data_IF_930037539447
#
_entry.id   IF_930037539447
#
_cell.length_a   1.000
_cell.length_b   1.000
_cell.length_c   1.000
_cell.angle_alpha   90.00
_cell.angle_beta   90.00
_cell.angle_gamma   90.00
#
_symmetry.space_group_name_H-M   'P 1'
#
loop_
_entity.id
_entity.type
_entity.pdbx_description
1 polymer ?
#
# COMPACT_ATOMS: atom_id res chain seq x y z
N UNK A 1 -3.38 -39.78 -30.11
CA UNK A 1 -2.85 -39.53 -29.00
C UNK A 1 -2.04 -38.29 -29.03
N UNK A 2 -2.87 -37.44 -27.62
CA UNK A 2 -1.75 -36.06 -27.25
C UNK A 2 -0.62 -36.01 -26.90
N UNK A 3 0.39 -35.60 -27.64
CA UNK A 3 1.17 -35.77 -27.15
C UNK A 3 2.02 -34.98 -25.44
N UNK A 4 2.58 -35.58 -24.61
CA UNK A 4 2.75 -35.02 -23.48
C UNK A 4 4.27 -34.73 -23.08
N UNK A 5 4.29 -33.13 -22.57
CA UNK A 5 5.43 -32.98 -22.11
C UNK A 5 5.53 -32.79 -21.04
N UNK A 6 6.89 -32.58 -20.45
CA UNK A 6 7.31 -31.83 -18.76
C UNK A 6 6.80 -30.68 -18.41
N UNK A 7 6.44 -30.29 -17.63
CA UNK A 7 5.39 -28.69 -17.10
C UNK A 7 6.65 -27.51 -17.52
N UNK A 8 7.63 -27.96 -16.90
CA UNK A 8 9.28 -26.90 -16.88
C UNK A 8 9.46 -26.41 -18.91
N UNK A 9 8.97 -27.57 -19.18
CA UNK A 9 9.33 -27.72 -20.76
C UNK A 9 7.97 -27.00 -21.62
N UNK A 10 7.16 -27.49 -20.97
CA UNK A 10 5.88 -26.78 -21.67
C UNK A 10 5.76 -25.20 -21.16
N UNK A 11 5.65 -24.59 -20.15
CA UNK A 11 5.79 -23.68 -19.73
C UNK A 11 7.01 -22.54 -21.23
N UNK A 12 8.30 -23.12 -20.55
CA UNK A 12 9.37 -22.67 -21.84
C UNK A 12 9.01 -22.80 -23.29
N UNK A 13 8.09 -24.00 -24.02
CA UNK A 13 7.76 -23.47 -25.08
C UNK A 13 6.98 -23.05 -25.92
N UNK A 14 6.27 -22.97 -24.75
CA UNK A 14 4.77 -21.76 -24.72
C UNK A 14 5.28 -20.35 -24.58
N UNK A 15 6.35 -19.97 -24.52
CA UNK A 15 6.64 -18.30 -24.38
C UNK A 15 6.20 -17.83 -23.21
N UNK A 16 5.47 -18.87 -21.78
CA UNK A 16 4.94 -18.38 -21.19
C UNK A 16 6.11 -17.64 -19.74
N UNK A 17 7.25 -18.03 -20.43
CA UNK A 17 8.60 -17.66 -19.43
C UNK A 17 9.51 -18.00 -20.38
N UNK A 18 10.76 -16.71 -19.94
CA UNK A 18 11.93 -16.29 -20.25
C UNK A 18 12.83 -17.66 -20.61
N UNK A 19 12.99 -18.58 -19.33
CA UNK A 19 13.56 -19.78 -19.30
C UNK A 19 13.31 -20.85 -17.96
N UNK A 20 13.56 -22.53 -18.32
CA UNK A 20 13.19 -23.09 -17.78
C UNK A 20 13.28 -22.88 -16.30
N UNK A 21 14.38 -22.05 -16.11
CA UNK A 21 15.16 -22.14 -14.84
C UNK A 21 13.87 -21.21 -13.74
N UNK A 22 13.28 -20.21 -14.83
CA UNK A 22 11.92 -19.24 -14.35
C UNK A 22 10.80 -20.17 -14.13
N UNK A 23 10.59 -21.22 -15.44
CA UNK A 23 9.48 -22.34 -15.22
C UNK A 23 9.28 -23.15 -13.91
N UNK A 24 10.37 -23.92 -13.46
CA UNK A 24 10.83 -24.35 -12.37
C UNK A 24 10.58 -23.89 -11.09
N UNK A 25 10.78 -22.50 -11.03
CA UNK A 25 11.05 -21.75 -9.59
C UNK A 25 9.23 -21.26 -9.43
N UNK A 26 8.15 -20.93 -10.76
CA UNK A 26 7.08 -20.45 -10.65
C UNK A 26 6.13 -21.76 -10.12
N UNK A 27 6.72 -23.30 -11.10
CA UNK A 27 5.92 -24.10 -10.24
C UNK A 27 6.34 -24.76 -8.71
N UNK A 28 7.27 -24.69 -8.45
CA UNK A 28 7.70 -24.75 -6.96
C UNK A 28 7.14 -23.70 -6.06
N UNK A 29 6.08 -22.71 -6.33
CA UNK A 29 6.57 -21.67 -5.78
C UNK A 29 4.43 -21.54 -5.41
N UNK A 30 3.77 -22.67 -6.78
CA UNK A 30 2.58 -22.91 -6.55
C UNK A 30 1.59 -21.96 -7.57
N UNK A 31 2.50 -21.16 -7.94
CA UNK A 31 2.06 -20.10 -9.08
C UNK A 31 1.16 -20.60 -10.38
N UNK A 32 1.53 -22.10 -10.64
CA UNK A 32 1.23 -22.46 -12.04
C UNK A 32 0.03 -23.68 -11.58
N UNK A 33 -1.24 -22.64 -12.48
CA UNK A 33 -2.59 -24.13 -12.03
C UNK A 33 -3.23 -24.13 -13.61
N UNK A 34 -3.90 -25.18 -13.14
CA UNK A 34 -4.76 -25.94 -14.51
C UNK A 34 -6.54 -25.36 -13.70
N UNK A 35 -7.26 -24.30 -14.05
CA UNK A 35 -8.02 -23.79 -13.66
C UNK A 35 -7.90 -23.63 -12.11
N UNK A 36 -8.43 -24.18 -10.89
CA UNK A 36 -8.06 -24.31 -9.42
C UNK A 36 -7.10 -24.91 -8.60
N UNK A 37 -6.62 -25.96 -9.52
CA UNK A 37 -5.60 -26.83 -9.35
C UNK A 37 -4.36 -26.66 -9.44
N UNK A 38 -3.32 -25.96 -8.46
CA UNK A 38 -1.55 -25.99 -8.41
C UNK A 38 -1.02 -27.17 -9.39
N UNK A 39 -0.03 -26.87 -10.18
CA UNK A 39 1.05 -27.83 -11.05
C UNK A 39 2.12 -27.53 -10.11
N UNK A 40 2.63 -28.60 -9.23
CA UNK A 40 3.93 -28.26 -8.45
C UNK A 40 5.15 -29.23 -8.91
N UNK A 41 4.85 -30.14 -9.83
CA UNK A 41 6.18 -30.71 -10.11
C UNK A 41 6.52 -30.25 -11.42
N UNK A 42 7.63 -30.10 -11.74
CA UNK A 42 7.96 -29.42 -12.91
C UNK A 42 8.06 -30.36 -13.79
N UNK A 43 8.95 -31.42 -13.43
CA UNK A 43 9.27 -32.97 -13.81
C UNK A 43 8.03 -33.90 -14.70
N UNK A 44 6.52 -33.35 -14.08
CA UNK A 44 5.42 -34.49 -14.60
C UNK A 44 5.20 -33.95 -15.78
N UNK A 45 4.83 -34.77 -16.55
CA UNK A 45 4.47 -34.89 -17.59
C UNK A 45 2.92 -34.59 -18.11
N UNK A 46 2.49 -33.55 -18.98
CA UNK A 46 0.84 -32.90 -18.92
C UNK A 46 1.22 -32.85 -20.36
N UNK A 47 -0.19 -33.14 -21.07
CA UNK A 47 -0.69 -33.18 -22.17
C UNK A 47 -0.29 -31.44 -22.77
N UNK A 48 0.22 -31.20 -24.06
CA UNK A 48 0.70 -29.53 -24.39
C UNK A 48 -0.15 -29.23 -24.88
N UNK A 49 -1.51 -29.72 -24.74
CA UNK A 49 -2.77 -28.50 -25.25
C UNK A 49 -3.23 -28.20 -23.42
N UNK A 50 -2.48 -28.94 -22.62
CA UNK A 50 -3.16 -28.05 -21.03
C UNK A 50 -2.95 -26.55 -20.85
N UNK A 51 -4.36 -26.35 -20.53
CA UNK A 51 -4.64 -24.92 -20.49
C UNK A 51 -4.12 -25.00 -19.07
N UNK A 52 -3.14 -23.88 -18.97
CA UNK A 52 -2.41 -23.01 -17.90
C UNK A 52 -2.56 -21.63 -17.50
N UNK A 53 -2.64 -21.54 -16.54
CA UNK A 53 -2.26 -20.23 -15.91
C UNK A 53 -1.80 -20.03 -14.71
N UNK A 54 -0.50 -18.97 -14.64
CA UNK A 54 0.03 -18.31 -14.25
C UNK A 54 -0.43 -17.15 -13.12
N UNK A 55 -0.11 -17.83 -11.76
CA UNK A 55 -0.93 -16.14 -10.78
C UNK A 55 0.61 -15.69 -11.02
N UNK A 56 0.24 -13.80 -10.98
CA UNK A 56 1.28 -13.17 -11.45
C UNK A 56 1.87 -12.76 -9.89
N UNK A 57 2.96 -12.13 -9.33
CA UNK A 57 3.40 -12.09 -8.19
C UNK A 57 2.38 -10.54 -7.76
N UNK A 58 2.40 -10.69 -6.73
CA UNK A 58 1.63 -9.11 -6.18
C UNK A 58 2.62 -7.79 -6.89
N UNK A 59 1.70 -6.79 -6.79
CA UNK A 59 3.11 -6.06 -7.18
C UNK A 59 3.83 -5.72 -6.72
N UNK A 60 2.92 -5.25 -5.31
CA UNK A 60 3.59 -5.21 -3.77
C UNK A 60 4.09 -5.63 -3.13
N UNK A 61 5.00 -5.77 -2.02
CA UNK A 61 5.17 -6.74 -0.92
C UNK A 61 4.03 -6.58 -0.21
N UNK A 62 2.88 -5.90 0.25
CA UNK A 62 1.60 -6.33 0.75
C UNK A 62 0.65 -5.41 -0.51
N UNK A 63 -0.56 -5.78 0.00
CA UNK A 63 -1.84 -5.12 -0.41
C UNK A 63 -1.93 -3.69 -0.41
N UNK A 64 -1.45 -3.01 0.80
CA UNK A 64 -1.09 -2.02 0.53
C UNK A 64 -1.01 -0.74 -0.33
N UNK A 65 -0.05 -1.35 -0.89
CA UNK A 65 0.53 -0.91 -2.32
C UNK A 65 -0.27 -0.43 -3.14
N UNK A 66 -1.46 -1.30 -3.52
CA UNK A 66 -2.55 -1.14 -4.43
C UNK A 66 -3.32 0.13 -3.98
N UNK A 67 -3.31 0.17 -3.03
CA UNK A 67 -4.76 1.54 -2.42
C UNK A 67 -3.72 2.89 -3.15
N UNK A 68 -2.21 2.84 -2.83
CA UNK A 68 -1.51 4.39 -3.00
C UNK A 68 -1.45 4.08 -4.82
N UNK A 69 -1.70 3.10 -5.27
CA UNK A 69 -1.12 3.26 -6.71
C UNK A 69 -2.74 3.26 -7.30
N UNK A 70 -3.45 3.34 -6.69
CA UNK A 70 -5.06 3.37 -7.22
C UNK A 70 -5.39 4.79 -6.84
N UNK A 71 -5.02 5.63 -5.92
CA UNK A 71 -4.88 6.88 -6.07
C UNK A 71 -3.87 7.56 -6.79
N UNK A 72 -2.37 7.62 -6.99
CA UNK A 72 -1.29 7.93 -7.46
C UNK A 72 -2.05 8.35 -9.18
N UNK A 73 -2.61 7.39 -9.74
CA UNK A 73 -3.59 7.02 -10.55
C UNK A 73 -4.76 7.71 -11.09
N UNK A 74 -5.52 7.82 -10.11
CA UNK A 74 -6.70 8.27 -10.28
C UNK A 74 -6.28 10.54 -10.22
N UNK A 75 -5.73 10.50 -9.61
CA UNK A 75 -4.96 12.24 -9.12
C UNK A 75 -3.66 12.24 -9.98
N UNK A 76 -3.56 11.62 -10.97
CA UNK A 76 -2.01 11.89 -11.41
C UNK A 76 -1.04 12.37 -11.43
N UNK A 77 -0.81 11.63 -9.68
CA UNK A 77 -0.10 12.47 -9.04
C UNK A 77 1.81 11.73 -9.19
N UNK A 78 2.48 12.44 -9.42
CA UNK A 78 3.93 12.17 -9.97
C UNK A 78 4.68 12.19 -8.48
N UNK A 79 5.28 10.71 -8.90
CA UNK A 79 6.21 10.58 -6.98
C UNK A 79 8.13 10.70 -7.81
N UNK A 80 8.33 11.27 -8.84
CA UNK A 80 9.71 11.08 -9.90
C UNK A 80 10.11 11.81 -9.03
N UNK A 81 11.63 11.54 -8.44
CA UNK A 81 12.69 12.01 -7.62
C UNK A 81 12.02 13.04 -6.59
N UNK A 82 10.77 12.80 -5.77
CA UNK A 82 10.38 12.68 -4.49
C UNK A 82 10.43 12.47 -3.33
N UNK A 83 10.76 12.84 -2.05
CA UNK A 83 11.22 12.62 -1.08
C UNK A 83 9.93 12.30 -0.36
N UNK A 84 10.03 10.87 0.28
CA UNK A 84 8.35 10.64 0.92
C UNK A 84 9.00 10.03 2.31
N UNK A 85 8.15 10.70 2.67
CA UNK A 85 7.55 10.08 4.17
C UNK A 85 6.35 9.27 4.81
N UNK A 86 6.70 7.77 4.66
CA UNK A 86 5.53 6.92 5.21
C UNK A 86 5.56 6.77 6.21
N UNK A 87 4.48 6.89 7.01
CA UNK A 87 3.47 7.03 8.42
C UNK A 87 2.79 5.89 8.86
N UNK A 88 2.92 4.75 9.35
CA UNK A 88 2.78 3.60 9.64
C UNK A 88 3.05 2.50 8.51
N UNK A 89 4.54 2.55 8.23
CA UNK A 89 4.86 1.63 7.14
C UNK A 89 4.52 0.31 7.15
N UNK A 90 4.06 -0.22 7.99
CA UNK A 90 4.62 -1.41 8.32
C UNK A 90 5.28 -2.97 7.70
N UNK A 91 4.15 -3.45 6.68
CA UNK A 91 5.16 -4.19 5.80
C UNK A 91 5.53 -3.23 4.63
N UNK A 92 5.49 -2.31 4.37
CA UNK A 92 5.80 -1.46 3.15
C UNK A 92 5.53 -1.94 2.06
N UNK A 93 4.13 -1.42 2.33
CA UNK A 93 3.33 -1.59 0.95
C UNK A 93 3.20 -0.51 0.35
N UNK A 94 3.11 0.84 1.09
CA UNK A 94 2.68 2.01 0.30
C UNK A 94 4.75 2.59 0.19
N UNK A 95 5.83 2.16 0.89
CA UNK A 95 7.04 2.44 0.53
C UNK A 95 7.13 2.17 -0.59
N UNK A 96 7.14 0.27 -0.56
CA UNK A 96 7.28 0.02 -2.40
C UNK A 96 6.42 0.34 -3.45
N UNK A 97 5.27 1.16 -3.58
CA UNK A 97 4.50 1.43 -4.36
C UNK A 97 5.00 2.89 -4.86
N UNK A 98 5.73 3.98 -3.50
CA UNK A 98 6.13 5.22 -3.51
C UNK A 98 7.33 4.98 -4.28
N UNK A 99 8.79 3.46 -4.24
CA UNK A 99 9.87 3.44 -4.53
C UNK A 99 9.96 3.52 -6.28
N UNK A 100 8.40 2.21 -6.66
CA UNK A 100 8.34 2.04 -8.10
C UNK A 100 7.27 2.92 -8.42
N UNK A 101 6.84 4.23 -8.04
CA UNK A 101 6.52 5.29 -9.06
C UNK A 101 7.56 6.38 -8.63
N UNK A 102 8.98 6.18 -8.66
CA UNK A 102 10.02 6.85 -9.07
C UNK A 102 10.82 7.84 -7.74
N UNK A 103 10.16 7.47 -6.43
CA UNK A 103 10.54 8.24 -5.63
C UNK A 103 11.93 8.13 -4.88
N UNK A 104 12.53 9.40 -4.81
CA UNK A 104 14.15 9.40 -4.25
C UNK A 104 14.58 8.46 -3.47
N UNK A 105 13.87 8.92 -2.08
CA UNK A 105 14.00 7.86 -0.91
C UNK A 105 12.50 7.78 -0.29
N UNK A 106 12.69 7.06 0.88
CA UNK A 106 11.37 6.95 1.26
C UNK A 106 11.75 6.54 2.96
N UNK A 107 11.30 7.89 3.89
CA UNK A 107 11.37 7.69 5.45
C UNK A 107 10.55 6.94 5.77
N UNK A 108 10.74 5.94 6.45
CA UNK A 108 9.32 4.65 7.16
C UNK A 108 9.17 4.84 8.68
N UNK A 109 8.19 5.40 9.48
CA UNK A 109 7.84 5.59 10.32
C UNK A 109 6.85 4.70 10.82
N UNK A 110 7.37 3.73 11.84
CA UNK A 110 6.44 2.72 12.47
C UNK A 110 6.81 2.36 13.85
N UNK A 111 5.67 2.47 14.42
CA UNK A 111 5.40 2.05 16.51
C UNK A 111 5.35 0.44 16.77
N UNK A 112 5.86 -0.16 15.53
CA UNK A 112 5.88 -1.68 15.57
C UNK A 112 7.87 -1.92 15.28
N UNK A 113 8.21 -3.22 15.14
CA UNK A 113 9.44 -3.82 15.22
C UNK A 113 9.47 -4.90 14.50
N UNK A 114 10.29 -4.92 13.39
CA UNK A 114 10.85 -5.72 12.55
C UNK A 114 9.57 -6.10 11.47
N UNK A 115 8.83 -5.39 11.51
CA UNK A 115 7.84 -6.10 10.42
C UNK A 115 8.04 -5.29 8.85
N UNK A 116 8.91 -4.44 8.48
CA UNK A 116 9.38 -4.12 7.03
C UNK A 116 9.66 -5.35 6.39
N UNK A 117 9.01 -5.45 4.91
CA UNK A 117 9.71 -6.15 4.24
C UNK A 117 11.30 -6.31 3.90
N UNK A 118 11.81 -7.79 4.22
CA UNK A 118 13.39 -7.86 3.74
C UNK A 118 14.15 -7.14 2.64
N UNK A 119 13.06 -6.91 1.52
CA UNK A 119 13.61 -6.16 0.27
C UNK A 119 13.74 -4.86 0.40
N UNK A 120 12.74 -4.51 1.23
CA UNK A 120 12.72 -3.00 1.37
C UNK A 120 13.57 -2.53 2.46
N UNK A 121 13.81 -3.20 3.74
CA UNK A 121 15.24 -3.17 4.31
C UNK A 121 16.46 -3.07 3.87
N UNK A 122 16.67 -3.95 2.15
CA UNK A 122 18.07 -4.01 1.96
C UNK A 122 18.27 -2.72 0.84
N UNK A 123 16.96 -1.94 0.70
CA UNK A 123 16.87 -1.32 -0.02
C UNK A 123 18.24 0.27 0.35
N UNK A 124 18.98 0.62 -0.56
CA UNK A 124 19.83 1.84 0.11
C UNK A 124 19.15 3.10 -0.04
N UNK A 125 17.88 3.19 -0.39
CA UNK A 125 16.79 4.28 -0.38
C UNK A 125 15.61 4.45 0.48
N UNK A 126 16.03 3.39 1.21
CA UNK A 126 14.61 2.92 2.37
C UNK A 126 15.44 3.20 3.99
N UNK A 127 15.12 4.36 4.57
CA UNK A 127 15.38 4.70 5.96
C UNK A 127 14.19 4.21 7.08
N UNK A 128 14.69 2.91 7.63
CA UNK A 128 12.99 2.64 8.62
C UNK A 128 13.63 3.21 9.91
N UNK A 129 12.39 3.40 10.48
CA UNK A 129 13.00 4.11 11.44
C UNK A 129 11.36 3.65 12.40
N UNK A 130 12.03 2.85 13.43
CA UNK A 130 10.99 1.46 13.79
C UNK A 130 10.82 2.38 15.60
N UNK A 131 9.57 2.11 16.43
CA UNK A 131 9.32 2.08 17.88
C UNK A 131 8.75 3.60 17.80
N UNK A 132 8.51 4.74 16.83
CA UNK A 132 8.58 5.71 16.95
C UNK A 132 6.81 6.08 16.63
N UNK A 133 6.55 6.42 17.62
CA UNK A 133 4.89 7.13 17.53
C UNK A 133 4.56 8.42 16.72
N UNK A 134 3.78 7.56 15.87
CA UNK A 134 3.75 9.07 14.81
C UNK A 134 2.42 10.31 15.88
N UNK A 135 2.03 10.32 16.41
CA UNK A 135 1.62 11.07 17.20
C UNK A 135 2.08 12.24 18.00
N UNK A 136 3.67 11.71 18.00
CA UNK A 136 4.64 12.61 19.02
C UNK A 136 5.54 12.75 18.00
N UNK A 137 5.43 12.80 16.61
CA UNK A 137 6.35 12.42 15.83
C UNK A 137 7.31 14.51 15.70
N UNK A 138 8.79 14.39 16.10
CA UNK A 138 9.32 15.57 16.25
C UNK A 138 10.77 15.77 15.31
N UNK A 139 10.95 16.90 14.92
CA UNK A 139 12.21 16.65 14.22
C UNK A 139 13.46 16.02 14.30
N UNK A 140 14.10 15.50 15.60
CA UNK A 140 15.25 14.92 15.70
C UNK A 140 14.45 12.93 15.96
N UNK A 141 13.32 12.80 15.40
CA UNK A 141 12.98 11.94 14.59
C UNK A 141 13.52 11.17 13.43
N UNK A 142 13.65 12.19 12.84
CA UNK A 142 13.46 12.62 11.56
C UNK A 142 14.91 12.77 11.13
N UNK A 143 15.83 12.14 9.64
CA UNK A 143 16.63 12.29 9.11
C UNK A 143 16.48 13.73 8.21
N UNK A 144 15.76 14.50 8.06
CA UNK A 144 15.36 15.77 7.33
C UNK A 144 14.10 16.58 8.39
N UNK A 145 14.25 17.78 7.77
CA UNK A 145 13.47 18.80 8.02
C UNK A 145 11.78 18.62 7.66
N UNK A 146 11.91 18.11 6.30
CA UNK A 146 10.77 18.13 5.29
C UNK A 146 10.61 17.57 4.19
N UNK A 147 9.54 17.29 3.19
CA UNK A 147 9.35 16.02 2.26
C UNK A 147 8.58 16.62 1.45
N UNK A 148 8.55 16.00 0.49
CA UNK A 148 7.85 16.91 -0.67
C UNK A 148 6.23 15.85 -0.81
N UNK A 149 6.12 14.75 0.11
CA UNK A 149 5.48 13.96 -0.18
C UNK A 149 5.02 13.08 1.43
N UNK A 150 4.02 12.91 1.56
CA UNK A 150 3.55 12.14 2.94
C UNK A 150 2.67 11.18 2.51
N UNK A 151 2.55 9.97 2.99
CA UNK A 151 1.64 8.65 2.91
C UNK A 151 1.70 8.25 4.61
N UNK A 152 0.01 7.96 4.43
CA UNK A 152 0.04 7.57 5.84
C UNK A 152 -1.24 6.13 5.69
N UNK A 153 -1.03 5.47 6.57
CA UNK A 153 -1.55 4.01 6.43
C UNK A 153 -1.78 3.39 7.97
N UNK A 154 -2.04 4.24 8.43
CA UNK A 154 -2.20 4.26 10.23
C UNK A 154 -3.44 3.04 10.61
N UNK A 155 -3.38 2.66 11.67
CA UNK A 155 -4.15 1.06 12.32
C UNK A 155 -4.41 2.07 13.99
N UNK A 156 -5.17 1.15 14.54
CA UNK A 156 -5.88 1.87 15.74
C UNK A 156 -5.85 3.25 16.78
N UNK A 157 -5.63 4.27 15.65
CA UNK A 157 -5.26 5.75 15.92
C UNK A 157 -6.71 6.41 14.98
N UNK A 158 -7.19 7.55 15.36
CA UNK A 158 -8.08 8.21 14.31
C UNK A 158 -6.49 9.47 13.68
N UNK A 159 -7.01 9.48 12.36
CA UNK A 159 -5.60 10.25 11.61
C UNK A 159 -5.80 11.98 12.46
N UNK A 160 -7.35 11.89 12.64
CA UNK A 160 -7.10 13.50 13.53
C UNK A 160 -6.49 13.71 14.34
N UNK A 161 -5.60 12.67 15.28
CA UNK A 161 -4.94 13.02 16.73
C UNK A 161 -3.38 12.92 15.81
N UNK A 162 -3.17 12.42 14.35
CA UNK A 162 -1.89 12.66 13.98
C UNK A 162 -1.78 13.44 12.78
N UNK A 163 -2.37 13.82 12.20
CA UNK A 163 -2.01 14.71 11.22
C UNK A 163 -1.63 16.09 11.24
N UNK A 164 -1.82 16.57 12.90
CA UNK A 164 -1.31 17.80 13.30
C UNK A 164 0.22 17.78 13.60
N UNK A 165 1.03 16.73 14.11
CA UNK A 165 2.43 16.24 14.65
C UNK A 165 2.61 15.89 12.99
N UNK A 166 2.35 15.31 11.82
CA UNK A 166 2.85 14.73 11.02
C UNK A 166 2.88 16.29 10.01
N UNK A 167 1.95 16.94 9.41
CA UNK A 167 1.62 18.10 8.64
C UNK A 167 3.07 19.27 8.85
N UNK A 168 3.71 19.40 9.81
CA UNK A 168 4.59 20.55 9.83
C UNK A 168 6.11 19.82 9.06
N UNK A 169 5.78 18.36 8.74
CA UNK A 169 7.10 17.75 7.87
C UNK A 169 6.31 18.16 6.24
N UNK A 170 5.78 18.01 6.09
CA UNK A 170 5.33 18.00 4.32
C UNK A 170 5.31 19.72 4.19
N UNK A 171 6.18 20.02 3.09
CA UNK A 171 6.57 21.44 2.72
C UNK A 171 5.60 21.96 1.80
N UNK A 172 6.05 23.47 1.45
CA UNK A 172 5.11 23.98 0.49
C UNK A 172 5.26 23.91 -0.44
N UNK A 173 3.89 23.58 -1.30
CA UNK A 173 3.58 22.85 -2.51
C UNK A 173 3.26 21.34 -2.53
N UNK A 174 4.00 20.29 -1.60
CA UNK A 174 4.01 18.96 -0.98
C UNK A 174 2.66 18.68 -1.18
N UNK A 175 2.59 17.11 -0.90
CA UNK A 175 1.64 16.64 -1.40
C UNK A 175 1.22 15.53 -0.18
N UNK A 176 -0.38 14.95 0.80
CA UNK A 176 -0.48 14.23 1.97
C UNK A 176 -1.47 13.37 1.27
N UNK A 177 -1.48 11.39 1.40
CA UNK A 177 -2.13 10.62 0.90
C UNK A 177 -2.34 10.22 2.03
N UNK A 178 -3.24 9.75 2.51
CA UNK A 178 -3.92 9.23 3.87
C UNK A 178 -5.07 8.26 3.68
N UNK A 179 -5.30 7.15 4.36
CA UNK A 179 -5.66 6.13 4.44
C UNK A 179 -6.43 6.45 5.96
N UNK A 180 -8.05 6.12 5.19
CA UNK A 180 -9.16 7.00 5.85
C UNK A 180 -10.08 5.84 6.27
N UNK A 181 -9.68 4.91 7.33
CA UNK A 181 -10.42 3.98 8.18
C UNK A 181 -11.61 4.02 9.00
N UNK A 182 -12.99 3.80 8.21
CA UNK A 182 -13.65 4.41 9.01
C UNK A 182 -13.66 3.76 10.83
N UNK A 183 -13.16 2.45 10.95
CA UNK A 183 -13.38 1.90 12.60
C UNK A 183 -13.14 2.63 12.99
N UNK A 184 -11.85 3.48 12.79
CA UNK A 184 -10.86 4.00 13.98
C UNK A 184 -11.25 5.24 13.75
N UNK A 185 -12.20 5.88 13.05
CA UNK A 185 -12.80 7.48 12.53
C UNK A 185 -13.94 7.40 13.79
N UNK A 186 -15.25 6.81 13.08
CA UNK A 186 -16.40 6.61 13.50
C UNK A 186 -16.20 6.67 15.40
N UNK A 187 -17.43 6.74 15.75
CA UNK A 187 -18.15 6.81 17.28
C UNK A 187 -18.19 4.80 17.92
N UNK A 188 -17.99 5.04 19.28
CA UNK A 188 -17.51 3.63 19.76
C UNK A 188 -18.93 2.39 19.53
N UNK A 189 -19.68 3.42 19.23
CA UNK A 189 -21.73 2.54 18.88
C UNK A 189 -21.64 2.40 17.74
N UNK A 190 -20.49 3.08 17.02
CA UNK A 190 -21.39 2.35 15.45
C UNK A 190 -19.90 1.40 15.06
N UNK A 191 -18.94 1.14 16.05
CA UNK A 191 -18.04 0.43 15.79
C UNK A 191 -18.61 -0.89 16.53
N UNK A 192 -19.20 -0.49 17.72
CA UNK A 192 -19.67 -1.65 18.88
C UNK A 192 -20.51 -2.69 17.71
N UNK A 193 -21.89 -1.69 17.23
CA UNK A 193 -22.43 -2.58 16.91
C UNK A 193 -22.39 -3.27 15.37
N UNK A 194 -21.20 -3.25 14.73
CA UNK A 194 -20.93 -3.79 13.68
C UNK A 194 -19.59 -4.76 13.90
N UNK A 195 -19.34 -4.78 15.48
CA UNK A 195 -18.06 -5.94 15.90
C UNK A 195 -16.57 -5.60 15.06
N UNK A 196 -16.63 -4.15 15.02
CA UNK A 196 -15.12 -3.09 14.33
C UNK A 196 -15.49 -3.30 13.02
N UNK A 197 -16.84 -3.82 12.37
CA UNK A 197 -16.77 -3.56 10.97
C UNK A 197 -17.93 -2.81 10.51
N UNK A 198 -17.81 -1.54 9.58
CA UNK A 198 -18.69 -0.48 10.02
C UNK A 198 -19.59 -0.73 8.24
N UNK A 199 -20.68 -1.56 8.11
CA UNK A 199 -20.83 -1.86 6.96
C UNK A 199 -22.13 -0.30 6.59
N UNK A 200 -22.42 0.35 7.25
CA UNK A 200 -23.19 1.42 7.28
C UNK A 200 -22.82 2.70 6.18
N UNK A 201 -23.13 2.83 4.97
CA UNK A 201 -22.69 3.63 3.96
C UNK A 201 -22.73 4.83 4.62
N UNK A 202 -23.49 5.34 5.59
CA UNK A 202 -24.06 6.53 5.87
C UNK A 202 -22.86 7.08 7.20
N UNK A 203 -22.65 6.17 7.73
CA UNK A 203 -21.20 6.60 8.96
C UNK A 203 -20.03 6.30 8.28
N UNK A 204 -20.01 5.39 7.06
CA UNK A 204 -18.57 5.57 6.26
C UNK A 204 -18.81 6.90 5.86
N UNK A 205 -19.71 7.48 4.81
CA UNK A 205 -18.78 8.62 4.01
C UNK A 205 -19.07 10.02 4.89
N UNK A 206 -19.76 9.83 6.35
CA UNK A 206 -19.89 10.79 7.25
C UNK A 206 -18.24 10.50 8.26
N UNK A 207 -17.59 9.77 8.33
CA UNK A 207 -16.45 9.70 8.98
C UNK A 207 -15.27 10.01 7.82
N UNK A 208 -15.49 10.15 6.87
CA UNK A 208 -14.44 10.88 5.73
C UNK A 208 -14.34 12.11 5.65
N UNK A 209 -15.94 13.00 5.66
CA UNK A 209 -16.16 14.38 5.35
C UNK A 209 -15.50 14.98 6.79
N UNK A 210 -15.78 13.76 8.02
CA UNK A 210 -15.13 14.34 9.05
C UNK A 210 -13.91 14.78 9.37
N UNK A 211 -13.30 13.50 8.90
CA UNK A 211 -11.86 14.07 9.00
C UNK A 211 -11.34 14.85 7.79
N UNK A 212 -11.98 14.73 6.70
CA UNK A 212 -11.31 16.10 5.57
C UNK A 212 -11.56 16.95 6.17
N UNK A 213 -13.19 17.34 6.78
CA UNK A 213 -13.35 18.79 7.21
C UNK A 213 -12.43 19.12 8.50
N UNK A 214 -12.22 18.19 8.92
CA UNK A 214 -10.81 18.29 10.17
C UNK A 214 -9.66 18.90 9.47
N UNK A 215 -9.24 18.42 8.53
CA UNK A 215 -7.85 18.64 7.80
C UNK A 215 -8.01 19.74 7.24
N UNK A 216 -9.33 20.51 6.61
CA UNK A 216 -8.87 21.93 5.75
C UNK A 216 -9.26 22.74 6.42
N UNK A 217 -9.81 22.24 8.05
CA UNK A 217 -9.83 23.55 9.43
C UNK A 217 -8.29 23.61 10.10
N UNK A 218 -7.97 22.75 10.24
CA UNK A 218 -6.75 22.63 12.02
C UNK A 218 -5.93 22.88 11.20
N UNK A 219 -5.31 22.08 10.01
CA UNK A 219 -4.10 21.87 8.91
C UNK A 219 -3.95 23.46 8.06
N UNK A 220 -2.69 24.34 8.68
CA UNK A 220 -2.69 25.44 8.02
C UNK A 220 -1.87 25.55 5.95
N UNK A 221 -3.03 26.07 5.42
CA UNK A 221 -2.70 26.02 4.04
C UNK A 221 -3.05 24.87 3.31
N UNK A 222 -4.02 23.94 4.22
CA UNK A 222 -4.46 22.44 3.67
C UNK A 222 -5.03 23.01 2.41
N UNK A 223 -5.33 22.37 1.47
CA UNK A 223 -6.19 22.33 0.02
C UNK A 223 -6.66 20.77 -0.60
N UNK A 224 -7.47 20.20 -0.57
CA UNK A 224 -8.08 18.73 -0.96
C UNK A 224 -7.79 18.84 -2.41
N UNK A 225 -7.09 17.78 -2.46
CA UNK A 225 -6.83 17.30 -3.79
C UNK A 225 -7.83 16.12 -4.15
N UNK A 226 -8.53 15.55 -3.40
CA UNK A 226 -9.43 14.69 -3.83
C UNK A 226 -9.76 13.85 -2.48
N UNK A 227 -10.68 12.42 -2.60
CA UNK A 227 -11.14 11.45 -2.09
C UNK A 227 -11.57 10.51 -3.12
N UNK A 228 -11.14 9.09 -3.07
CA UNK A 228 -11.46 8.12 -3.39
C UNK A 228 -11.53 6.88 -2.83
N UNK A 229 -12.98 5.83 -3.02
CA UNK A 229 -12.69 4.39 -2.25
C UNK A 229 -11.45 3.91 -2.86
N UNK A 230 -11.17 2.92 -1.77
CA UNK A 230 -10.17 1.86 -1.32
C UNK A 230 -10.17 1.17 -2.74
N UNK A 231 -9.20 1.18 -3.40
CA UNK A 231 -9.30 -0.03 -4.45
C UNK A 231 -9.71 -1.31 -4.33
N UNK A 232 -9.15 -1.89 -2.88
CA UNK A 232 -9.33 -3.51 -1.79
C UNK A 232 -10.02 -2.67 -0.64
N UNK A 233 -10.88 -3.74 -0.35
CA UNK A 233 -11.19 -3.69 1.11
C UNK A 233 -10.53 -4.38 2.03
N UNK A 234 -10.19 -3.35 3.28
CA UNK A 234 -9.24 -3.83 4.44
C UNK A 234 -9.21 -4.81 4.70
N UNK A 235 -8.25 -5.64 5.41
CA UNK A 235 -8.48 -6.87 6.09
C UNK A 235 -9.45 -7.91 6.67
N UNK A 236 -10.15 -6.47 7.50
CA UNK A 236 -11.13 -6.94 8.25
C UNK A 236 -12.27 -7.23 7.47
N UNK A 237 -12.10 -6.63 6.51
CA UNK A 237 -13.36 -6.64 5.48
C UNK A 237 -14.12 -4.65 5.85
N UNK A 238 -13.38 -4.19 6.21
CA UNK A 238 -13.73 -2.79 6.24
C UNK A 238 -13.78 -2.42 5.12
N UNK A 239 -14.70 -1.45 4.57
CA UNK A 239 -14.49 -0.45 2.97
C UNK A 239 -13.53 0.82 3.91
N UNK A 240 -12.81 1.62 3.11
CA UNK A 240 -11.89 2.53 3.38
C UNK A 240 -11.87 3.62 2.23
N UNK A 241 -11.03 4.65 2.77
CA UNK A 241 -11.02 5.52 1.51
C UNK A 241 -9.68 5.99 1.78
N UNK A 242 -9.06 6.60 0.23
CA UNK A 242 -7.89 7.86 0.38
C UNK A 242 -8.50 9.34 0.68
N UNK A 243 -8.05 10.02 1.04
CA UNK A 243 -8.21 10.94 1.36
C UNK A 243 -6.50 12.27 1.36
N UNK A 244 -6.62 13.25 -0.31
CA UNK A 244 -5.55 13.34 -0.38
C UNK A 244 -5.53 14.88 -0.26
N UNK A 245 -4.18 15.76 0.23
CA UNK A 245 -4.25 16.60 0.35
C UNK A 245 -2.98 17.26 -0.03
N UNK A 246 -3.24 18.75 -0.05
CA UNK A 246 -1.70 19.73 -0.56
C UNK A 246 -1.69 20.80 0.41
N UNK A 247 -0.39 20.97 0.60
CA UNK A 247 0.39 22.34 1.10
C UNK A 247 0.09 23.48 0.58
N UNK A 248 -0.72 24.11 0.01
CA UNK A 248 0.23 25.58 -0.51
C UNK A 248 1.00 26.56 -0.42
N UNK A 249 1.68 26.94 -1.03
CA UNK A 249 2.48 28.05 -1.14
C UNK A 249 1.96 29.53 -0.27
N UNK A 250 2.33 29.46 0.56
CA UNK A 250 1.79 31.40 1.24
C UNK A 250 2.86 32.22 0.19
#
# INVERSE_FOLDING_TARGET
MSSKQRLDELLFSRSLVASRAQAKALIMSGRVKQGTTRLDKPGKLYPVDLEISIDQPPPFVSRGGEKLAGFLKQYSLDLTGEHVLDVGASTGGFTDCALQAGAADVVCVDVGRAQLHAKLRADPRVTNLEKINARHLCAEDLPRDTFDVIVMDLSFISLRKVLPAVWPFLQPGGQLVALVKPQFEAGKDDVDKGRGIIRDAGVRQRTLEEVQAFALHELPAAELIGTMDSPIVGTDGNREFLLGLRKTVA
#
